data_IF_059859813354
#
_entry.id   IF_059859813354
#
_cell.length_a   1.000
_cell.length_b   1.000
_cell.length_c   1.000
_cell.angle_alpha   90.00
_cell.angle_beta   90.00
_cell.angle_gamma   90.00
#
_symmetry.space_group_name_H-M   'P 1'
#
loop_
_entity.id
_entity.type
_entity.pdbx_description
1 polymer ?
#
# COMPACT_ATOMS: atom_id res chain seq x y z
N UNK A 1 28.53 50.92 -16.50
CA UNK A 1 29.49 51.51 -17.03
C UNK A 1 29.69 52.98 -16.76
N UNK A 2 30.85 52.88 -16.07
CA UNK A 2 32.35 52.41 -15.47
C UNK A 2 32.65 52.86 -14.49
N UNK A 3 33.38 51.38 -13.77
CA UNK A 3 34.66 51.62 -13.29
C UNK A 3 35.14 51.94 -11.63
N UNK A 4 35.15 51.21 -11.10
CA UNK A 4 35.98 50.03 -10.46
C UNK A 4 37.17 50.32 -9.48
N UNK A 5 37.17 49.97 -8.41
CA UNK A 5 38.16 49.66 -7.24
C UNK A 5 38.86 50.31 -6.56
N UNK A 6 38.65 50.95 -5.48
CA UNK A 6 39.93 50.32 -4.69
C UNK A 6 39.71 50.83 -3.25
N UNK A 7 39.41 49.75 -1.99
CA UNK A 7 40.15 49.61 -0.91
C UNK A 7 40.32 50.80 -0.07
N UNK A 8 40.16 50.01 1.69
CA UNK A 8 40.62 50.57 3.03
C UNK A 8 39.69 51.71 3.10
N UNK A 9 38.88 51.00 5.08
CA UNK A 9 39.05 51.71 6.08
C UNK A 9 37.82 50.77 6.64
N UNK A 10 38.16 50.00 7.56
CA UNK A 10 37.85 49.73 8.88
C UNK A 10 37.30 48.05 9.41
N UNK A 11 39.01 47.72 9.12
CA UNK A 11 39.08 46.81 10.23
C UNK A 11 39.85 46.90 11.75
N UNK A 12 38.95 47.76 12.43
CA UNK A 12 39.42 47.63 14.03
C UNK A 12 37.87 46.97 14.90
N UNK A 13 38.34 46.12 15.81
CA UNK A 13 37.25 45.96 16.80
C UNK A 13 36.02 44.84 16.35
N UNK A 14 36.63 43.56 16.36
CA UNK A 14 36.32 42.58 17.58
C UNK A 14 36.49 41.12 17.59
N UNK A 15 38.14 41.12 18.47
CA UNK A 15 38.44 39.87 18.63
C UNK A 15 38.05 39.62 19.96
N UNK A 16 37.50 38.35 19.81
CA UNK A 16 37.22 37.78 21.40
C UNK A 16 36.87 36.16 20.72
N UNK A 17 37.86 35.53 20.65
CA UNK A 17 38.07 34.22 21.28
C UNK A 17 37.21 33.34 20.03
N UNK A 18 38.17 32.41 19.26
CA UNK A 18 38.02 31.24 18.73
C UNK A 18 39.38 30.02 19.10
N UNK A 19 39.59 29.48 19.42
CA UNK A 19 40.73 28.17 19.68
C UNK A 19 40.07 27.27 18.71
N UNK A 20 40.99 27.02 17.92
CA UNK A 20 40.57 26.42 16.77
C UNK A 20 41.64 25.59 16.81
N UNK A 21 41.13 24.17 17.06
CA UNK A 21 41.54 22.62 17.38
C UNK A 21 42.38 22.37 17.08
N UNK A 22 43.77 21.74 16.97
CA UNK A 22 44.96 21.18 15.59
C UNK A 22 44.28 20.00 15.30
N UNK A 23 43.41 19.38 15.74
CA UNK A 23 42.51 18.21 14.90
C UNK A 23 41.79 18.93 13.73
N UNK A 24 41.68 20.08 13.24
CA UNK A 24 40.54 20.50 12.33
C UNK A 24 41.48 21.01 11.13
N UNK A 25 42.48 21.24 11.84
CA UNK A 25 43.66 21.64 10.54
C UNK A 25 43.73 20.33 9.58
N UNK A 26 44.38 19.39 10.52
CA UNK A 26 44.73 18.20 10.52
C UNK A 26 43.89 17.55 9.20
N UNK A 27 42.62 16.87 9.62
CA UNK A 27 41.39 16.88 8.89
C UNK A 27 41.54 17.10 7.50
N UNK A 28 41.47 19.31 7.24
CA UNK A 28 41.35 19.84 6.31
C UNK A 28 42.54 19.52 5.08
N UNK A 29 43.84 18.97 6.10
CA UNK A 29 45.00 18.67 4.52
C UNK A 29 44.92 17.58 4.52
N UNK A 30 43.89 16.27 5.28
CA UNK A 30 43.73 14.79 4.37
C UNK A 30 42.87 14.74 3.90
N UNK A 31 41.52 15.75 3.74
CA UNK A 31 40.62 15.48 3.13
C UNK A 31 40.94 16.36 1.60
N UNK A 32 42.32 17.23 1.55
CA UNK A 32 42.79 17.79 0.29
C UNK A 32 43.73 16.98 -0.46
N UNK A 33 44.66 16.05 -0.15
CA UNK A 33 45.31 14.84 -0.25
C UNK A 33 44.48 13.46 -1.13
N UNK A 34 43.53 13.22 -0.42
CA UNK A 34 42.67 12.70 -0.78
C UNK A 34 41.42 12.78 -2.14
N UNK A 35 41.70 13.72 -2.22
CA UNK A 35 41.19 14.13 -3.44
C UNK A 35 41.92 14.64 -4.84
N UNK A 36 42.98 14.42 -4.72
CA UNK A 36 44.20 14.43 -5.65
C UNK A 36 44.65 12.66 -5.73
N UNK A 37 44.20 12.06 -5.47
CA UNK A 37 44.59 10.63 -5.53
C UNK A 37 42.97 10.06 -6.71
N UNK A 38 42.41 10.38 -6.94
CA UNK A 38 41.01 10.34 -7.27
C UNK A 38 40.82 10.23 -9.31
N UNK A 39 41.69 11.37 -9.47
CA UNK A 39 42.03 11.67 -11.07
C UNK A 39 43.02 11.38 -11.66
N UNK A 40 43.24 10.11 -11.78
CA UNK A 40 44.46 10.07 -12.90
C UNK A 40 44.75 8.47 -13.35
N UNK A 41 44.42 8.02 -14.56
CA UNK A 41 44.78 6.37 -14.26
C UNK A 41 46.04 6.70 -15.08
N UNK A 42 47.15 5.53 -14.24
CA UNK A 42 48.50 5.43 -14.63
C UNK A 42 48.48 3.72 -15.52
N UNK A 43 48.48 3.23 -16.27
CA UNK A 43 48.81 1.81 -16.96
C UNK A 43 50.17 1.40 -16.50
N UNK A 44 50.36 0.53 -15.72
CA UNK A 44 51.81 -0.05 -15.33
C UNK A 44 51.32 -1.75 -16.07
N UNK A 45 52.78 -1.93 -16.93
CA UNK A 45 52.69 -3.14 -17.84
C UNK A 45 53.35 -3.84 -16.55
N UNK A 46 53.64 -5.27 -16.42
CA UNK A 46 53.68 -6.30 -15.71
C UNK A 46 54.73 -7.38 -16.39
N UNK A 47 55.83 -7.72 -16.94
CA UNK A 47 56.65 -8.72 -17.17
C UNK A 47 56.38 -10.18 -16.71
N UNK A 48 56.39 -10.59 -17.33
CA UNK A 48 56.49 -12.73 -17.34
C UNK A 48 57.69 -12.66 -16.36
N UNK A 49 57.07 -13.85 -15.58
CA UNK A 49 58.23 -15.19 -15.15
C UNK A 49 57.24 -15.80 -13.87
N UNK A 50 56.89 -17.00 -14.18
CA UNK A 50 57.30 -18.08 -13.29
C UNK A 50 55.97 -19.01 -13.75
N UNK A 51 56.44 -20.33 -13.98
CA UNK A 51 55.15 -21.15 -14.14
C UNK A 51 55.58 -22.40 -13.23
N UNK A 52 54.47 -23.35 -12.98
CA UNK A 52 54.33 -24.74 -12.49
C UNK A 52 54.23 -24.39 -10.85
N UNK A 53 53.35 -25.06 -9.59
CA UNK A 53 52.69 -26.82 -10.27
C UNK A 53 51.74 -26.83 -9.00
N UNK A 54 50.54 -27.80 -9.77
CA UNK A 54 49.96 -28.61 -8.99
C UNK A 54 48.57 -28.54 -8.13
N UNK A 55 47.59 -28.96 -8.48
CA UNK A 55 46.79 -30.02 -7.71
C UNK A 55 45.28 -29.27 -7.44
N UNK A 56 44.31 -29.74 -8.17
CA UNK A 56 42.84 -29.88 -7.60
C UNK A 56 43.00 -30.96 -6.30
N UNK A 57 42.08 -30.15 -5.40
CA UNK A 57 41.14 -30.75 -4.41
C UNK A 57 39.80 -30.16 -4.12
N UNK A 58 38.68 -30.34 -4.05
CA UNK A 58 37.79 -30.09 -3.49
C UNK A 58 37.76 -29.78 -2.06
N UNK A 59 36.79 -28.91 -1.54
CA UNK A 59 36.42 -29.05 -0.28
C UNK A 59 35.32 -27.75 -0.07
N UNK A 60 34.18 -27.79 0.33
CA UNK A 60 33.07 -27.55 0.63
C UNK A 60 33.53 -26.50 1.65
N UNK A 61 32.87 -25.49 2.10
CA UNK A 61 32.63 -24.74 3.13
C UNK A 61 33.18 -23.02 3.11
N UNK A 62 32.56 -22.18 3.03
CA UNK A 62 32.73 -20.74 2.99
C UNK A 62 32.01 -19.20 3.37
N UNK A 63 31.69 -18.86 4.56
CA UNK A 63 31.10 -17.97 5.00
C UNK A 63 31.22 -16.74 4.04
N UNK A 64 30.53 -16.04 3.26
CA UNK A 64 30.47 -14.86 2.94
C UNK A 64 30.76 -13.86 4.32
N UNK A 65 31.32 -13.20 4.47
CA UNK A 65 31.67 -12.00 5.62
C UNK A 65 30.95 -10.96 5.33
N UNK A 66 30.89 -9.94 6.52
CA UNK A 66 30.06 -9.25 6.81
C UNK A 66 30.57 -7.85 5.97
N UNK A 67 29.36 -7.42 5.43
CA UNK A 67 29.92 -6.26 4.51
C UNK A 67 28.60 -5.14 6.10
N UNK A 68 29.60 -4.31 6.65
CA UNK A 68 29.17 -3.42 7.73
C UNK A 68 28.69 -2.10 6.75
N UNK A 69 26.97 -2.42 6.26
CA UNK A 69 26.42 -1.24 5.73
C UNK A 69 25.79 -0.23 7.14
N UNK A 70 26.76 0.77 7.37
CA UNK A 70 26.75 1.82 7.92
C UNK A 70 25.04 2.35 8.63
N UNK A 71 24.86 2.27 9.93
CA UNK A 71 23.68 2.14 10.18
C UNK A 71 23.60 3.23 10.78
N UNK A 72 22.52 4.59 9.67
CA UNK A 72 22.61 5.84 10.82
C UNK A 72 21.16 5.76 12.19
N UNK A 73 21.30 6.37 12.85
CA UNK A 73 20.65 6.05 14.15
C UNK A 73 19.26 6.66 13.83
N UNK A 74 18.19 6.25 13.75
CA UNK A 74 16.76 6.28 14.02
C UNK A 74 17.04 7.13 15.04
N UNK A 75 16.56 8.30 15.63
CA UNK A 75 16.49 9.15 16.77
C UNK A 75 14.80 9.09 16.69
N UNK A 76 14.18 8.14 18.07
CA UNK A 76 13.19 8.66 18.61
C UNK A 76 11.85 8.75 18.28
N UNK A 77 11.47 7.69 17.83
CA UNK A 77 9.50 7.20 18.43
C UNK A 77 9.30 6.46 19.59
N UNK A 78 9.00 7.50 20.93
CA UNK A 78 8.75 6.76 21.74
C UNK A 78 7.61 5.93 21.71
N UNK A 79 7.92 4.65 22.25
CA UNK A 79 6.97 3.81 22.02
C UNK A 79 5.78 3.81 23.19
N UNK A 80 4.76 3.71 22.39
CA UNK A 80 3.54 3.60 23.55
C UNK A 80 3.47 3.07 24.63
N UNK A 81 3.37 3.25 25.69
CA UNK A 81 3.63 2.48 26.89
C UNK A 81 2.58 1.50 27.15
N UNK A 82 1.43 1.52 26.88
CA UNK A 82 0.42 1.05 26.88
C UNK A 82 0.02 -0.28 25.96
N UNK A 83 0.80 -0.69 24.79
CA UNK A 83 0.77 -2.05 24.43
C UNK A 83 1.54 -3.09 25.29
N UNK A 84 0.51 -3.94 26.14
CA UNK A 84 1.09 -4.97 27.00
C UNK A 84 1.70 -6.15 25.69
N UNK A 85 2.30 -6.55 25.37
CA UNK A 85 3.37 -7.45 24.56
C UNK A 85 3.23 -8.67 25.36
N UNK A 86 1.81 -9.52 25.71
CA UNK A 86 2.01 -10.65 26.76
C UNK A 86 1.17 -11.84 25.90
N UNK A 87 0.59 -11.68 24.51
CA UNK A 87 0.49 -12.82 24.36
C UNK A 87 0.53 -12.50 23.11
N UNK A 88 1.69 -12.83 22.01
CA UNK A 88 1.89 -13.50 21.36
C UNK A 88 0.72 -14.74 20.63
N UNK A 89 -0.03 -14.75 20.15
CA UNK A 89 -0.42 -16.03 18.96
C UNK A 89 0.56 -16.31 18.43
N UNK A 90 0.73 -17.01 17.81
CA UNK A 90 1.81 -17.81 16.72
C UNK A 90 1.28 -17.57 15.82
N UNK A 91 1.75 -16.85 14.51
CA UNK A 91 0.71 -16.59 13.07
C UNK A 91 0.86 -18.05 12.66
N UNK A 92 1.59 -19.29 13.26
CA UNK A 92 2.17 -19.97 12.68
C UNK A 92 0.95 -21.23 12.42
N UNK A 93 0.07 -20.71 13.68
CA UNK A 93 -1.28 -21.78 13.46
C UNK A 93 -1.61 -21.93 11.84
N UNK A 94 -1.70 -20.87 11.35
CA UNK A 94 -2.29 -21.12 9.87
C UNK A 94 -1.45 -21.70 8.96
N UNK A 95 -1.22 -23.03 8.71
CA UNK A 95 0.01 -23.40 7.63
C UNK A 95 -0.32 -23.53 7.00
N UNK A 96 -0.15 -22.74 5.76
CA UNK A 96 -0.03 -22.22 4.03
C UNK A 96 0.66 -23.89 3.37
N UNK A 97 0.70 -24.92 3.50
CA UNK A 97 0.47 -26.27 3.25
C UNK A 97 -0.56 -26.82 2.42
N UNK A 98 -0.52 -26.98 1.39
CA UNK A 98 -1.31 -27.40 0.07
C UNK A 98 -2.71 -26.92 -0.54
N UNK A 99 -1.92 -25.27 -1.06
CA UNK A 99 -2.63 -24.95 -1.96
C UNK A 99 -2.02 -25.45 -3.80
N UNK A 100 -2.88 -25.93 -4.25
CA UNK A 100 -2.39 -26.24 -5.50
C UNK A 100 -3.91 -25.06 -6.02
N UNK A 101 -3.40 -24.58 -7.37
CA UNK A 101 -4.49 -23.50 -7.43
C UNK A 101 -5.86 -24.71 -8.42
N UNK A 102 -6.73 -24.16 -8.15
CA UNK A 102 -7.87 -24.94 -8.54
C UNK A 102 -7.72 -25.26 -10.28
N UNK A 103 -7.92 -26.21 -10.15
CA UNK A 103 -8.31 -26.36 -12.22
C UNK A 103 -9.61 -25.69 -12.34
N UNK A 104 -9.86 -25.46 -13.21
CA UNK A 104 -11.43 -24.85 -14.14
C UNK A 104 -12.11 -26.49 -14.47
N UNK A 105 -13.17 -26.41 -13.41
CA UNK A 105 -14.20 -27.02 -13.53
C UNK A 105 -14.85 -27.77 -12.05
N UNK A 106 -15.50 -26.96 -11.86
CA UNK A 106 -17.26 -28.10 -11.42
C UNK A 106 -18.22 -27.16 -12.22
N UNK A 107 -18.64 -27.36 -13.13
CA UNK A 107 -19.93 -26.89 -13.43
C UNK A 107 -21.35 -27.16 -12.66
N UNK A 108 -21.04 -26.29 -11.29
CA UNK A 108 -22.65 -26.28 -10.69
C UNK A 108 -23.59 -25.77 -11.73
N UNK A 109 -24.36 -27.05 -11.45
CA UNK A 109 -26.14 -26.85 -12.13
C UNK A 109 -26.22 -25.18 -11.58
N UNK A 110 -26.69 -24.21 -12.65
CA UNK A 110 -27.03 -23.07 -12.57
C UNK A 110 -28.89 -22.94 -12.55
N UNK A 111 -29.02 -23.14 -11.70
CA UNK A 111 -30.08 -22.20 -11.35
C UNK A 111 -29.64 -20.51 -11.30
N UNK A 112 -30.49 -19.79 -12.39
CA UNK A 112 -30.30 -18.59 -12.85
C UNK A 112 -31.24 -17.91 -11.70
N UNK A 113 -30.00 -17.54 -10.30
CA UNK A 113 -30.53 -16.94 -9.21
C UNK A 113 -30.96 -15.57 -10.09
N UNK A 114 -32.25 -14.71 -9.37
CA UNK A 114 -31.91 -13.33 -10.19
C UNK A 114 -31.10 -12.38 -8.86
N UNK A 115 -30.19 -11.36 -9.59
CA UNK A 115 -29.82 -10.37 -8.63
C UNK A 115 -30.97 -9.60 -8.22
N UNK A 116 -31.15 -9.96 -6.93
CA UNK A 116 -32.14 -9.03 -5.42
C UNK A 116 -31.48 -7.90 -5.18
N UNK A 117 -32.01 -6.47 -5.49
CA UNK A 117 -31.91 -5.46 -4.53
C UNK A 117 -32.52 -5.31 -3.79
N UNK A 118 -32.23 -4.99 -2.28
CA UNK A 118 -33.19 -4.72 -1.18
C UNK A 118 -32.32 -3.63 -0.26
N UNK A 119 -33.31 -3.13 0.58
CA UNK A 119 -33.11 -1.96 1.55
C UNK A 119 -33.54 -1.89 2.70
N UNK A 120 -32.84 -1.77 3.93
CA UNK A 120 -33.03 -1.89 5.48
C UNK A 120 -32.97 -0.08 5.58
N UNK A 121 -33.59 0.32 6.23
CA UNK A 121 -32.68 1.48 7.86
C UNK A 121 -32.18 0.87 8.65
N UNK A 122 -30.76 0.98 9.20
CA UNK A 122 -30.02 0.96 10.17
C UNK A 122 -29.24 2.10 11.35
N UNK A 123 -29.68 1.51 12.77
CA UNK A 123 -28.48 2.46 13.54
C UNK A 123 -27.48 1.92 13.24
N UNK A 124 -26.62 3.16 13.13
CA UNK A 124 -25.47 3.12 13.03
C UNK A 124 -24.42 3.36 14.70
N UNK A 125 -24.42 2.13 15.42
CA UNK A 125 -24.55 1.95 16.52
C UNK A 125 -22.72 1.99 16.61
N UNK A 126 -22.01 2.74 17.76
CA UNK A 126 -22.85 3.53 18.56
C UNK A 126 -22.85 5.24 18.27
N UNK A 127 -22.68 5.41 17.22
CA UNK A 127 -23.04 6.94 16.81
C UNK A 127 -25.02 6.74 16.48
N UNK A 128 -25.63 8.20 17.22
CA UNK A 128 -26.83 8.47 17.25
C UNK A 128 -27.27 8.92 15.52
N UNK A 129 -26.94 8.26 14.86
CA UNK A 129 -27.85 8.77 13.51
C UNK A 129 -28.13 6.87 12.52
N UNK A 130 -28.86 7.49 12.03
CA UNK A 130 -29.64 5.98 10.70
C UNK A 130 -28.70 6.59 9.47
N UNK A 131 -28.74 5.11 8.88
CA UNK A 131 -28.40 5.13 7.11
C UNK A 131 -29.25 3.91 6.60
N UNK A 132 -29.49 4.25 5.37
CA UNK A 132 -30.53 2.85 4.19
C UNK A 132 -28.90 2.46 3.95
N UNK A 133 -29.19 0.89 4.03
CA UNK A 133 -27.84 0.22 3.62
C UNK A 133 -28.98 -0.56 2.07
N UNK A 134 -27.91 -0.51 1.65
CA UNK A 134 -28.88 -1.16 -0.11
C UNK A 134 -27.99 -2.55 -0.19
N UNK A 135 -28.59 -3.68 -0.22
CA UNK A 135 -28.11 -4.85 -0.19
C UNK A 135 -28.41 -5.62 -1.51
N UNK A 136 -27.68 -5.94 -1.82
CA UNK A 136 -27.48 -7.07 -3.31
C UNK A 136 -27.32 -8.64 -2.78
N UNK A 137 -28.24 -9.08 -3.35
CA UNK A 137 -28.50 -10.89 -3.64
C UNK A 137 -28.60 -11.33 -3.91
N UNK A 138 -28.62 -13.00 -4.65
CA UNK A 138 -28.47 -13.70 -5.69
C UNK A 138 -29.65 -14.97 -5.05
N UNK A 139 -30.49 -14.43 -5.21
CA UNK A 139 -31.78 -15.32 -4.28
C UNK A 139 -33.57 -14.57 -5.30
N UNK A 140 -34.34 -15.71 -5.00
CA UNK A 140 -35.52 -15.16 -5.62
C UNK A 140 -36.85 -15.01 -4.63
N UNK A 141 -36.13 -14.90 -3.26
CA UNK A 141 -37.31 -14.83 -1.84
C UNK A 141 -37.37 -12.75 -1.81
N UNK A 142 -38.52 -13.16 -1.16
CA UNK A 142 -38.44 -11.39 -1.21
C UNK A 142 -37.62 -11.04 0.42
N UNK A 143 -37.64 -9.65 0.28
CA UNK A 143 -36.89 -9.35 1.16
C UNK A 143 -37.48 -8.60 2.42
N UNK A 144 -36.79 -9.67 3.49
CA UNK A 144 -36.65 -9.15 5.00
C UNK A 144 -36.83 -7.92 4.75
N UNK A 145 -37.57 -7.33 5.77
CA UNK A 145 -38.05 -6.07 6.21
C UNK A 145 -37.50 -4.94 7.54
N UNK A 146 -36.70 -6.23 8.41
CA UNK A 146 -35.69 -5.14 9.34
C UNK A 146 -34.48 -5.79 8.82
N UNK A 147 -33.60 -5.26 9.48
CA UNK A 147 -31.92 -5.07 9.53
C UNK A 147 -31.97 -6.58 9.95
N UNK A 148 -31.77 -7.09 10.94
CA UNK A 148 -32.10 -8.41 11.80
C UNK A 148 -32.22 -9.51 10.34
N UNK A 149 -33.21 -9.45 10.29
CA UNK A 149 -33.94 -10.84 9.44
C UNK A 149 -33.12 -10.91 8.23
N UNK A 150 -32.72 -9.59 7.86
CA UNK A 150 -32.21 -9.19 6.75
C UNK A 150 -29.96 -9.40 6.43
N UNK A 151 -29.51 -9.07 8.00
CA UNK A 151 -28.61 -9.68 8.47
C UNK A 151 -28.11 -11.32 8.64
N UNK A 152 -29.13 -11.89 8.94
CA UNK A 152 -29.16 -13.23 9.18
C UNK A 152 -29.63 -13.99 8.00
N UNK A 153 -30.07 -13.57 6.63
CA UNK A 153 -30.32 -14.06 6.00
C UNK A 153 -29.34 -13.95 4.94
N UNK A 154 -28.40 -12.84 4.80
CA UNK A 154 -27.21 -12.43 4.28
C UNK A 154 -25.74 -14.02 4.54
N UNK A 155 -26.13 -13.87 6.16
CA UNK A 155 -24.63 -15.03 7.08
C UNK A 155 -25.17 -16.39 6.68
N UNK A 156 -26.91 -16.59 6.53
CA UNK A 156 -26.59 -18.05 6.35
C UNK A 156 -26.89 -18.52 4.91
N UNK A 157 -26.90 -17.90 3.91
CA UNK A 157 -27.20 -17.99 2.53
C UNK A 157 -25.18 -17.83 1.96
N UNK A 158 -24.66 -16.34 2.50
CA UNK A 158 -23.70 -16.15 1.68
C UNK A 158 -22.56 -15.84 2.59
N UNK A 159 -22.56 -16.25 3.62
CA UNK A 159 -21.18 -15.92 5.10
C UNK A 159 -21.23 -14.72 5.29
N UNK A 160 -20.17 -14.19 6.13
CA UNK A 160 -20.53 -12.88 6.93
C UNK A 160 -19.43 -11.86 6.35
N UNK A 161 -19.46 -10.57 6.47
CA UNK A 161 -18.09 -10.03 6.05
C UNK A 161 -17.01 -9.94 7.09
N UNK A 162 -15.53 -9.63 6.50
CA UNK A 162 -14.40 -10.12 7.60
C UNK A 162 -14.23 -8.62 8.17
N UNK A 163 -15.23 -8.11 8.05
CA UNK A 163 -15.75 -6.16 8.52
C UNK A 163 -16.00 -5.80 9.65
N UNK A 164 -17.68 -6.18 9.85
CA UNK A 164 -18.44 -5.35 10.13
C UNK A 164 -19.94 -6.22 10.08
N UNK A 165 -21.23 -5.91 11.01
CA UNK A 165 -22.58 -6.43 10.28
C UNK A 165 -22.98 -5.24 9.03
N UNK A 166 -22.42 -4.14 9.67
CA UNK A 166 -23.30 -3.22 8.55
C UNK A 166 -22.25 -3.51 7.29
N UNK A 167 -21.15 -4.19 7.26
CA UNK A 167 -20.73 -4.57 6.38
C UNK A 167 -21.02 -5.43 5.08
N UNK A 168 -21.37 -6.69 6.21
CA UNK A 168 -22.18 -7.66 5.70
C UNK A 168 -23.83 -7.67 5.35
N UNK A 169 -24.38 -6.61 6.36
CA UNK A 169 -25.54 -6.24 5.26
C UNK A 169 -25.76 -5.22 4.10
N UNK A 170 -24.47 -5.05 3.18
CA UNK A 170 -24.54 -4.85 2.02
C UNK A 170 -24.84 -6.15 0.40
N UNK A 171 -24.51 -7.04 1.30
CA UNK A 171 -24.70 -8.46 0.47
C UNK A 171 -23.57 -8.70 -0.23
N UNK A 172 -23.97 -9.59 -1.31
CA UNK A 172 -22.93 -10.07 -2.43
C UNK A 172 -22.29 -9.12 -3.19
N UNK A 173 -21.11 -9.47 -4.00
CA UNK A 173 -20.57 -8.63 -4.89
C UNK A 173 -20.22 -7.00 -4.77
N UNK A 174 -19.95 -6.93 -3.49
CA UNK A 174 -19.43 -5.39 -3.59
C UNK A 174 -18.16 -5.04 -3.79
N UNK A 175 -18.01 -4.06 -4.26
CA UNK A 175 -16.99 -2.87 -4.70
C UNK A 175 -16.17 -2.49 -3.37
N UNK A 176 -14.77 -2.68 -3.24
CA UNK A 176 -14.94 -1.82 -1.86
C UNK A 176 -13.14 -1.22 -2.39
N UNK A 177 -13.17 -0.14 -1.20
CA UNK A 177 -11.46 0.56 -1.10
C UNK A 177 -11.09 0.54 -0.27
N UNK A 178 -10.46 -0.35 0.14
CA UNK A 178 -9.85 -0.48 1.50
C UNK A 178 -8.43 0.92 1.79
N UNK A 179 -8.43 1.15 2.88
CA UNK A 179 -7.62 1.78 3.93
C UNK A 179 -7.47 0.97 5.24
N UNK A 180 -6.29 1.74 5.66
CA UNK A 180 -5.67 1.12 7.31
C UNK A 180 -5.76 2.71 7.52
N UNK A 181 -6.01 3.12 8.91
CA UNK A 181 -5.78 4.10 9.28
C UNK A 181 -5.19 3.88 11.51
N UNK A 182 -3.59 3.98 11.52
CA UNK A 182 -3.38 3.77 12.68
C UNK A 182 -2.23 4.86 12.84
N UNK A 183 -1.99 4.73 14.47
CA UNK A 183 -1.67 5.36 15.24
C UNK A 183 -2.28 6.76 16.03
N UNK A 184 -1.73 7.26 16.71
CA UNK A 184 -2.51 8.31 17.72
C UNK A 184 -3.23 9.41 16.95
N UNK A 185 -4.62 9.41 17.53
CA UNK A 185 -5.23 10.14 16.96
C UNK A 185 -5.08 11.88 17.79
N UNK A 186 -4.84 12.79 16.70
CA UNK A 186 -5.05 12.90 15.36
C UNK A 186 -3.85 12.86 14.74
N UNK A 187 -3.79 12.39 13.32
CA UNK A 187 -2.09 12.09 12.61
C UNK A 187 -2.86 12.45 10.96
N UNK A 188 -1.93 12.68 10.43
CA UNK A 188 -2.18 12.73 8.75
C UNK A 188 -3.13 11.59 8.20
N UNK A 189 -2.68 10.66 8.83
CA UNK A 189 -4.28 9.61 8.12
C UNK A 189 -5.26 9.54 8.26
N UNK A 190 -5.93 10.17 9.28
CA UNK A 190 -7.23 11.17 10.05
C UNK A 190 -7.33 11.96 9.05
N UNK A 191 -6.76 12.74 8.81
CA UNK A 191 -7.43 14.22 7.75
C UNK A 191 -7.35 14.05 6.57
N UNK A 192 -6.36 12.97 5.96
CA UNK A 192 -6.56 12.23 4.76
C UNK A 192 -8.17 11.82 3.94
N UNK A 193 -8.86 11.15 5.13
CA UNK A 193 -9.74 10.13 4.90
C UNK A 193 -10.69 11.69 5.08
N UNK A 194 -10.98 12.12 4.91
CA UNK A 194 -11.81 13.71 4.94
C UNK A 194 -11.96 13.64 3.89
N UNK A 195 -10.62 13.74 3.02
CA UNK A 195 -10.81 14.18 1.69
C UNK A 195 -10.68 13.24 0.83
N UNK A 196 -10.81 11.75 0.91
CA UNK A 196 -11.02 10.70 0.15
C UNK A 196 -12.52 9.87 -0.15
N UNK A 197 -13.11 10.42 1.25
CA UNK A 197 -14.44 9.82 1.15
C UNK A 197 -15.45 10.46 0.22
N UNK A 198 -15.82 11.69 0.27
CA UNK A 198 -16.25 12.25 -0.80
C UNK A 198 -15.58 12.56 -2.45
N UNK A 199 -13.74 12.28 -2.49
CA UNK A 199 -13.99 12.05 -4.10
C UNK A 199 -13.79 10.18 -4.47
N UNK A 200 -13.98 9.50 -3.14
CA UNK A 200 -14.86 8.18 -4.10
C UNK A 200 -15.70 8.26 -4.06
N UNK A 201 -16.82 8.57 -3.62
CA UNK A 201 -17.89 8.65 -3.99
C UNK A 201 -18.46 9.67 -5.64
N UNK A 202 -17.54 10.62 -5.67
CA UNK A 202 -17.96 11.34 -7.20
C UNK A 202 -17.03 10.60 -8.20
N UNK A 203 -16.30 9.43 -7.89
CA UNK A 203 -15.25 8.96 -8.88
C UNK A 203 -15.72 7.16 -8.93
N UNK A 204 -15.84 6.85 -7.96
CA UNK A 204 -16.39 5.64 -8.16
C UNK A 204 -17.88 4.92 -6.88
N UNK A 205 -19.18 6.15 -7.39
CA UNK A 205 -20.08 5.84 -6.60
C UNK A 205 -20.84 4.67 -6.09
N UNK A 206 -20.61 3.16 -6.57
CA UNK A 206 -20.52 1.84 -6.34
C UNK A 206 -19.93 1.68 -5.53
N UNK A 207 -18.52 2.35 -5.11
CA UNK A 207 -17.64 1.71 -4.46
C UNK A 207 -18.05 1.74 -2.92
N UNK A 208 -18.25 0.96 -1.63
CA UNK A 208 -18.22 1.01 -0.50
C UNK A 208 -16.52 1.13 0.02
N UNK A 209 -16.29 1.86 1.08
CA UNK A 209 -15.30 2.34 1.48
C UNK A 209 -15.07 1.60 3.11
N UNK A 210 -13.59 1.00 3.04
CA UNK A 210 -13.42 0.01 4.16
C UNK A 210 -12.62 0.59 5.29
N UNK A 211 -12.76 1.35 6.20
CA UNK A 211 -11.23 1.61 6.89
C UNK A 211 -11.21 0.73 8.02
N UNK A 212 -9.88 0.05 7.89
CA UNK A 212 -9.67 -0.65 9.26
C UNK A 212 -9.21 0.50 10.04
N UNK A 213 -9.15 -0.01 11.73
CA UNK A 213 -8.39 1.04 12.02
C UNK A 213 -8.76 0.53 13.89
N UNK A 214 -7.78 0.96 14.49
CA UNK A 214 -7.87 0.71 15.77
C UNK A 214 -8.79 1.87 16.79
N UNK A 215 -9.91 1.06 17.33
CA UNK A 215 -11.02 1.97 17.89
C UNK A 215 -11.19 2.04 19.18
N UNK A 216 -9.61 1.61 20.00
CA UNK A 216 -9.40 1.48 21.57
C UNK A 216 -9.80 2.68 21.83
N UNK A 217 -9.27 4.04 20.92
CA UNK A 217 -9.51 4.88 21.91
C UNK A 217 -10.94 6.01 21.96
N UNK A 218 -11.15 6.48 22.99
CA UNK A 218 -12.54 6.57 23.08
C UNK A 218 -13.02 8.24 22.33
N UNK A 219 -11.48 8.94 22.36
CA UNK A 219 -11.45 9.73 21.68
C UNK A 219 -11.46 10.28 20.66
N UNK A 220 -11.77 8.92 20.13
CA UNK A 220 -12.09 8.80 18.41
C UNK A 220 -13.24 8.64 17.82
N UNK A 221 -14.00 8.31 18.54
CA UNK A 221 -15.14 8.19 18.18
C UNK A 221 -16.38 9.39 17.96
N UNK A 222 -16.30 10.56 18.77
CA UNK A 222 -16.88 11.54 17.68
C UNK A 222 -16.51 12.02 16.02
N UNK A 223 -15.14 11.90 15.98
CA UNK A 223 -14.68 11.53 14.55
C UNK A 223 -15.10 10.62 13.31
N UNK A 224 -15.01 9.39 14.47
CA UNK A 224 -16.09 8.30 13.43
C UNK A 224 -17.40 8.05 13.31
N UNK A 225 -18.04 8.63 14.07
CA UNK A 225 -19.77 8.99 14.14
C UNK A 225 -19.58 10.02 12.82
N UNK A 226 -18.84 11.10 13.26
CA UNK A 226 -19.42 12.03 12.24
C UNK A 226 -19.32 11.58 10.65
N UNK A 227 -17.72 10.85 10.75
CA UNK A 227 -17.62 10.32 8.59
C UNK A 227 -19.03 9.11 9.00
N UNK A 228 -18.78 8.33 9.72
CA UNK A 228 -19.93 6.78 9.12
C UNK A 228 -21.58 7.70 9.40
N UNK A 229 -21.80 9.00 9.86
CA UNK A 229 -23.36 9.58 9.51
C UNK A 229 -22.95 10.43 8.30
N UNK A 230 -21.91 10.82 8.11
CA UNK A 230 -21.98 11.99 6.65
C UNK A 230 -21.26 10.69 5.49
N UNK A 231 -21.10 10.11 5.38
CA UNK A 231 -20.49 8.90 4.52
C UNK A 231 -21.25 7.58 4.66
N UNK A 232 -22.68 7.18 3.72
CA UNK A 232 -23.02 6.06 3.61
C UNK A 232 -22.33 4.80 2.92
N UNK A 233 -21.20 5.25 2.18
CA UNK A 233 -20.56 4.03 2.01
C UNK A 233 -19.40 4.18 2.38
N UNK A 234 -19.31 3.98 3.43
CA UNK A 234 -18.25 4.30 4.51
C UNK A 234 -18.64 3.02 5.77
N UNK A 235 -17.85 1.91 5.58
CA UNK A 235 -17.75 1.14 6.98
C UNK A 235 -16.46 0.88 7.58
N UNK A 236 -16.25 1.17 9.25
CA UNK A 236 -15.38 1.30 10.10
C UNK A 236 -14.63 -0.58 9.94
N UNK A 237 -14.09 -0.98 10.16
CA UNK A 237 -13.95 -2.45 10.41
C UNK A 237 -13.02 -2.22 11.50
N UNK A 238 -13.38 -2.30 13.14
CA UNK A 238 -12.64 -2.10 14.03
C UNK A 238 -11.46 -3.36 14.10
N UNK A 239 -10.26 -3.38 14.58
CA UNK A 239 -9.04 -4.48 14.20
C UNK A 239 -9.14 -5.32 15.42
N UNK A 240 -9.98 -4.76 16.52
CA UNK A 240 -9.99 -5.74 17.96
C UNK A 240 -11.06 -6.87 17.63
N UNK A 241 -11.52 -6.64 16.89
CA UNK A 241 -13.53 -7.26 16.27
C UNK A 241 -13.71 -7.59 15.28
N UNK A 242 -13.02 -7.79 14.42
CA UNK A 242 -12.87 -8.21 13.24
C UNK A 242 -13.40 -9.56 13.60
N UNK A 243 -14.53 -10.03 12.53
CA UNK A 243 -14.94 -11.47 12.48
C UNK A 243 -13.55 -12.68 12.05
N UNK A 244 -13.74 -13.94 12.52
CA UNK A 244 -12.80 -14.78 12.66
C UNK A 244 -11.34 -14.67 12.32
N UNK A 245 -11.28 -13.84 13.35
CA UNK A 245 -9.61 -13.72 14.35
C UNK A 245 -9.79 -13.87 15.69
N UNK A 246 -10.50 -14.85 16.41
CA UNK A 246 -10.19 -15.61 17.11
C UNK A 246 -9.02 -16.49 17.52
N UNK A 247 -8.11 -15.71 18.34
CA UNK A 247 -6.80 -16.41 18.81
C UNK A 247 -5.46 -16.00 18.17
N UNK A 248 -6.16 -14.79 16.72
CA UNK A 248 -5.19 -14.31 15.99
C UNK A 248 -4.70 -12.36 16.52
N UNK A 249 -3.50 -12.47 16.63
CA UNK A 249 -3.10 -11.05 17.10
C UNK A 249 -2.69 -10.03 15.87
N UNK A 250 -3.60 -9.50 15.90
CA UNK A 250 -3.38 -8.31 14.40
C UNK A 250 -1.71 -7.36 14.63
N UNK A 251 -1.58 -7.24 13.56
CA UNK A 251 0.14 -6.93 13.44
C UNK A 251 -0.03 -5.21 13.41
N UNK A 252 0.69 -5.18 12.16
CA UNK A 252 1.21 -3.43 11.95
C UNK A 252 -0.27 -2.97 10.98
N UNK A 253 -0.31 -1.31 11.39
CA UNK A 253 -1.49 -0.63 10.58
C UNK A 253 -1.25 -0.91 9.22
N UNK A 254 -0.25 -0.65 8.87
CA UNK A 254 0.51 -1.13 7.51
C UNK A 254 -0.49 -2.12 6.90
N UNK A 255 -0.80 -2.79 7.57
CA UNK A 255 -0.96 -4.11 6.54
C UNK A 255 -2.73 -4.29 6.58
N UNK A 256 -3.07 -3.77 7.64
CA UNK A 256 -4.70 -3.70 7.79
C UNK A 256 -5.95 -3.62 6.67
N UNK A 257 -5.54 -2.52 6.14
CA UNK A 257 -6.23 -2.83 4.33
C UNK A 257 -6.31 -3.77 3.78
N UNK A 258 -5.28 -4.92 4.51
CA UNK A 258 -5.34 -6.26 3.35
C UNK A 258 -6.46 -6.84 4.13
N UNK A 259 -6.69 -7.00 5.39
CA UNK A 259 -8.43 -7.77 5.48
C UNK A 259 -9.75 -7.87 4.71
N UNK A 260 -9.72 -6.98 3.68
CA UNK A 260 -10.77 -7.20 2.39
C UNK A 260 -10.47 -8.57 1.88
N UNK A 261 -8.99 -9.10 1.86
CA UNK A 261 -8.33 -10.48 0.99
C UNK A 261 -9.33 -11.73 1.72
N UNK A 262 -10.59 -12.07 1.02
CA UNK A 262 -10.87 -13.17 1.53
C UNK A 262 -12.62 -13.21 2.25
N UNK A 263 -12.82 -11.61 2.27
CA UNK A 263 -14.05 -11.57 2.00
C UNK A 263 -14.93 -12.16 0.91
N UNK A 264 -16.44 -13.01 1.39
CA UNK A 264 -16.78 -13.69 0.42
C UNK A 264 -17.84 -12.90 0.03
N UNK A 265 -18.01 -11.71 0.93
CA UNK A 265 -18.88 -10.70 0.08
C UNK A 265 -18.38 -9.27 -1.20
N UNK A 266 -17.26 -9.76 -0.96
CA UNK A 266 -16.62 -8.46 -1.64
C UNK A 266 -16.05 -9.30 -2.98
N UNK A 267 -16.68 -9.07 -4.25
CA UNK A 267 -16.35 -9.39 -5.59
C UNK A 267 -15.20 -8.64 -6.02
N UNK A 268 -14.29 -7.48 -5.51
CA UNK A 268 -13.65 -6.22 -5.94
C UNK A 268 -13.11 -5.83 -4.70
N UNK A 269 -11.47 -5.55 -4.99
CA UNK A 269 -11.08 -4.49 -3.60
C UNK A 269 -10.17 -3.71 -4.59
N UNK A 270 -10.12 -2.35 -4.08
CA UNK A 270 -8.46 -1.33 -4.35
C UNK A 270 -7.83 -1.60 -3.01
N UNK A 271 -6.58 -1.71 -2.77
CA UNK A 271 -5.56 -1.37 -1.50
C UNK A 271 -5.52 0.59 -1.79
N UNK A 272 -5.87 0.71 -1.45
CA UNK A 272 -4.98 2.34 -1.06
C UNK A 272 -4.76 2.97 0.23
N UNK A 273 -3.52 3.78 0.06
CA UNK A 273 -3.09 4.63 1.66
C UNK A 273 -3.59 6.19 1.50
N UNK A 274 -4.02 6.69 2.90
CA UNK A 274 -5.09 7.72 3.14
C UNK A 274 -3.99 9.14 3.26
N UNK A 275 -3.16 8.81 3.03
CA UNK A 275 -2.24 9.89 2.32
C UNK A 275 -2.22 10.50 0.90
N UNK A 276 -2.94 9.70 0.12
CA UNK A 276 -2.22 9.64 -1.31
C UNK A 276 -3.86 10.07 -2.03
N UNK A 277 -3.39 11.45 -2.84
CA UNK A 277 -4.87 11.89 -3.10
C UNK A 277 -5.12 10.65 -4.54
N UNK A 278 -6.56 10.56 -4.95
CA UNK A 278 -7.11 10.01 -6.01
C UNK A 278 -6.84 10.70 -7.28
N UNK A 279 -6.36 10.67 -7.74
CA UNK A 279 -5.86 11.46 -9.19
C UNK A 279 -6.42 11.00 -10.22
N UNK A 280 -6.97 11.92 -11.15
CA UNK A 280 -7.79 11.94 -12.36
C UNK A 280 -7.10 10.56 -13.34
N UNK A 281 -5.49 10.48 -13.40
CA UNK A 281 -4.79 9.87 -13.90
C UNK A 281 -5.39 8.15 -13.52
N UNK A 282 -5.40 7.90 -12.08
CA UNK A 282 -5.80 6.86 -11.37
C UNK A 282 -6.85 6.51 -11.82
N UNK A 283 -7.74 6.99 -11.81
CA UNK A 283 -9.14 6.94 -12.26
C UNK A 283 -9.70 6.34 -13.54
N UNK A 284 -8.42 7.30 -14.28
CA UNK A 284 -8.68 6.46 -16.22
C UNK A 284 -7.63 5.18 -15.92
N UNK A 285 -6.54 4.75 -14.93
CA UNK A 285 -6.19 3.77 -14.76
C UNK A 285 -7.01 2.10 -14.53
N UNK A 286 -8.09 2.67 -13.35
CA UNK A 286 -8.84 1.59 -12.56
C UNK A 286 -9.84 1.52 -13.91
N UNK A 287 -10.88 2.59 -14.13
CA UNK A 287 -11.65 2.35 -15.48
C UNK A 287 -11.16 1.37 -16.00
N UNK A 288 -9.95 1.52 -16.95
CA UNK A 288 -9.24 0.70 -17.93
C UNK A 288 -9.24 -0.73 -17.53
N UNK A 289 -8.47 -1.24 -16.05
CA UNK A 289 -8.87 -2.38 -15.87
C UNK A 289 -10.06 -2.93 -15.10
N UNK A 290 -10.98 -2.19 -14.88
CA UNK A 290 -12.52 -2.82 -15.03
C UNK A 290 -13.32 -3.31 -16.14
N UNK A 291 -12.61 -2.46 -17.32
CA UNK A 291 -13.34 -3.02 -18.33
C UNK A 291 -12.08 -4.50 -18.91
N UNK A 292 -11.44 -4.58 -18.49
CA UNK A 292 -10.83 -5.94 -18.87
C UNK A 292 -11.12 -7.05 -18.56
N UNK A 293 -10.77 -7.93 -18.47
CA UNK A 293 -11.00 -9.91 -17.75
C UNK A 293 -10.39 -9.51 -16.89
N UNK A 294 -9.41 -8.96 -16.79
CA UNK A 294 -8.36 -9.65 -15.48
C UNK A 294 -8.95 -9.30 -13.74
N UNK A 295 -8.37 -10.15 -12.77
CA UNK A 295 -8.71 -10.51 -11.82
C UNK A 295 -7.82 -8.63 -10.72
N UNK A 296 -7.00 -8.77 -11.49
CA UNK A 296 -5.34 -7.37 -10.61
C UNK A 296 -5.44 -6.76 -11.14
N UNK A 297 -5.46 -5.50 -10.50
CA UNK A 297 -4.46 -4.25 -10.97
C UNK A 297 -3.37 -3.65 -10.10
N UNK A 298 -2.39 -3.01 -11.26
CA UNK A 298 -1.02 -3.06 -10.49
C UNK A 298 -0.23 -1.39 -11.06
N UNK A 299 -0.21 -0.79 -10.01
CA UNK A 299 0.55 0.81 -11.10
C UNK A 299 1.66 0.58 -10.15
N UNK A 300 2.32 1.37 -11.17
CA UNK A 300 3.63 1.95 -10.56
C UNK A 300 3.93 3.45 -11.57
N UNK A 301 3.50 4.25 -10.77
CA UNK A 301 3.54 5.96 -11.72
C UNK A 301 4.78 6.32 -11.17
N UNK A 302 5.85 6.18 -10.64
CA UNK A 302 6.81 7.38 -10.58
C UNK A 302 8.64 5.97 -10.32
N UNK A 303 9.68 6.82 -10.55
CA UNK A 303 10.80 5.93 -10.23
C UNK A 303 10.66 5.30 -9.11
N UNK A 304 10.27 5.57 -8.07
CA UNK A 304 10.60 4.90 -6.88
C UNK A 304 9.89 3.51 -6.42
N UNK A 305 8.34 3.60 -7.65
CA UNK A 305 7.68 2.75 -7.61
C UNK A 305 7.99 1.22 -8.34
N UNK A 306 9.57 0.83 -7.66
CA UNK A 306 10.40 -0.37 -8.05
C UNK A 306 10.23 -2.03 -7.48
N UNK A 307 8.38 -1.95 -6.78
CA UNK A 307 8.62 -3.10 -6.28
C UNK A 307 7.29 -4.08 -7.43
N UNK A 308 7.42 -5.02 -6.97
CA UNK A 308 6.81 -5.76 -7.90
C UNK A 308 4.65 -5.92 -7.68
N UNK A 309 4.56 -4.98 -6.77
CA UNK A 309 3.39 -4.59 -6.27
C UNK A 309 4.18 -3.48 -4.83
N UNK A 310 3.29 -2.31 -5.38
CA UNK A 310 3.24 -1.12 -4.10
C UNK A 310 2.03 -1.47 -3.55
N UNK A 311 1.92 -1.05 -2.04
CA UNK A 311 0.85 -1.71 -1.36
C UNK A 311 -0.55 -1.19 -1.47
N UNK A 312 -0.06 0.38 -1.68
CA UNK A 312 -1.06 1.51 -1.69
C UNK A 312 -1.51 1.61 -2.97
N UNK A 313 -1.33 0.90 -4.23
CA UNK A 313 -1.39 0.70 -5.20
C UNK A 313 -2.15 -0.20 -6.22
N UNK A 314 -2.78 -0.82 -5.78
CA UNK A 314 -3.31 -2.13 -6.21
C UNK A 314 -4.70 -2.39 -6.15
N UNK A 315 -5.34 -3.72 -7.16
CA UNK A 315 -6.74 -3.88 -6.68
C UNK A 315 -6.79 -5.53 -7.18
N UNK A 316 -7.88 -6.21 -6.86
CA UNK A 316 -7.97 -7.32 -7.03
C UNK A 316 -9.22 -8.12 -6.99
N UNK A 317 -9.44 -8.93 -7.23
CA UNK A 317 -10.55 -9.58 -6.87
C UNK A 317 -10.81 -11.11 -6.07
N UNK A 318 -11.93 -11.17 -5.21
CA UNK A 318 -11.91 -12.19 -4.14
C UNK A 318 -12.34 -13.40 -5.13
N UNK A 319 -11.66 -14.00 -5.60
CA UNK A 319 -11.88 -15.30 -6.41
C UNK A 319 -11.40 -16.55 -5.26
N UNK A 320 -10.64 -16.30 -4.05
CA UNK A 320 -10.24 -17.23 -3.07
C UNK A 320 -11.46 -17.60 -2.70
N UNK A 321 -11.78 -18.96 -2.57
CA UNK A 321 -12.86 -19.99 -2.25
C UNK A 321 -12.45 -20.13 -0.69
N UNK A 322 -13.85 -19.85 -0.10
CA UNK A 322 -14.09 -20.48 1.32
C UNK A 322 -12.70 -20.07 2.29
N UNK A 323 -11.97 -20.98 2.64
CA UNK A 323 -11.62 -20.67 4.01
C UNK A 323 -10.01 -20.28 3.12
N UNK A 324 -9.48 -20.71 2.06
CA UNK A 324 -8.46 -20.48 1.51
C UNK A 324 -8.09 -18.59 1.95
N UNK A 325 -9.25 -18.24 1.48
CA UNK A 325 -9.72 -16.45 1.45
C UNK A 325 -9.14 -15.57 2.43
N UNK A 326 -9.68 -16.26 3.31
CA UNK A 326 -10.07 -15.64 4.82
C UNK A 326 -8.66 -16.38 5.66
N UNK A 327 -8.13 -17.29 5.49
CA UNK A 327 -6.65 -17.73 5.88
C UNK A 327 -5.73 -16.98 5.26
N UNK A 328 -5.76 -15.95 3.79
CA UNK A 328 -4.55 -15.02 3.60
C UNK A 328 -5.04 -13.30 4.94
N UNK A 329 -5.92 -13.36 4.50
CA UNK A 329 -6.49 -12.08 4.97
C UNK A 329 -5.86 -11.94 6.97
N UNK A 330 -6.45 -13.25 7.26
CA UNK A 330 -5.57 -13.33 8.65
C UNK A 330 -4.28 -13.79 8.52
N UNK A 331 -3.47 -14.06 7.58
CA UNK A 331 -2.24 -13.94 7.43
C UNK A 331 -1.65 -12.83 7.61
N UNK A 332 -2.03 -12.01 6.59
CA UNK A 332 -1.97 -10.41 6.21
C UNK A 332 -2.32 -9.63 7.89
N UNK A 333 -2.99 -9.54 8.47
CA UNK A 333 -3.62 -8.71 9.74
C UNK A 333 -2.55 -9.54 10.62
N UNK A 334 -1.68 -10.73 10.12
CA UNK A 334 -0.73 -11.17 11.54
C UNK A 334 0.40 -10.93 11.65
N UNK A 335 1.16 -10.58 10.09
CA UNK A 335 2.26 -10.52 9.64
C UNK A 335 2.80 -8.89 9.73
N UNK A 336 4.05 -8.87 10.43
CA UNK A 336 4.92 -7.40 10.92
C UNK A 336 5.48 -6.81 10.07
N UNK A 337 5.13 -5.53 9.51
CA UNK A 337 5.23 -4.57 9.14
C UNK A 337 6.11 -4.65 7.68
N UNK A 338 6.09 -5.78 6.78
CA UNK A 338 6.31 -5.93 5.38
C UNK A 338 5.78 -6.34 4.36
N UNK A 339 4.37 -5.08 4.20
CA UNK A 339 3.47 -5.05 3.56
C UNK A 339 3.90 -5.43 1.80
N UNK A 340 4.68 -4.83 1.18
CA UNK A 340 5.48 -5.36 -0.05
C UNK A 340 5.97 -6.40 -0.14
N UNK A 341 7.05 -7.06 1.13
CA UNK A 341 7.35 -8.76 1.00
C UNK A 341 6.24 -9.70 1.28
N UNK A 342 5.28 -8.70 1.59
CA UNK A 342 3.90 -9.89 2.04
C UNK A 342 3.39 -9.86 0.33
N UNK A 343 2.99 -8.89 -0.45
CA UNK A 343 2.67 -9.01 -1.56
C UNK A 343 3.60 -9.33 -2.52
N UNK A 344 4.86 -9.87 -2.31
CA UNK A 344 5.96 -10.03 -3.42
C UNK A 344 5.87 -11.89 -2.95
N UNK A 345 5.96 -12.30 -1.91
CA UNK A 345 5.39 -13.37 -1.69
C UNK A 345 4.24 -14.28 -1.46
N UNK A 346 3.08 -13.58 -1.16
CA UNK A 346 2.07 -14.22 -1.05
C UNK A 346 0.86 -13.88 -2.21
N UNK A 347 1.09 -12.76 -2.83
CA UNK A 347 0.05 -12.57 -3.85
C UNK A 347 0.51 -12.40 -4.93
N UNK A 348 1.58 -11.97 -5.41
CA UNK A 348 2.30 -11.14 -6.45
C UNK A 348 1.99 -12.88 -7.34
N UNK A 349 3.16 -14.30 -6.70
CA UNK A 349 2.58 -15.41 -7.55
C UNK A 349 1.38 -15.73 -8.51
N UNK A 350 0.20 -15.55 -7.80
CA UNK A 350 -1.17 -15.33 -8.40
C UNK A 350 -1.15 -14.32 -9.44
N UNK A 351 -1.16 -13.33 -8.50
CA UNK A 351 -1.49 -11.60 -9.22
C UNK A 351 -0.83 -11.73 -10.90
N UNK A 352 0.45 -11.63 -10.62
CA UNK A 352 1.18 -11.59 -12.29
C UNK A 352 0.90 -12.34 -13.51
N UNK A 353 -0.40 -13.57 -13.12
CA UNK A 353 -0.94 -14.27 -14.54
C UNK A 353 -2.03 -13.79 -14.79
N UNK A 354 -2.63 -12.92 -14.31
CA UNK A 354 -3.69 -12.50 -14.69
C UNK A 354 -3.90 -10.62 -13.89
N UNK A 355 -3.17 -10.31 -14.13
CA UNK A 355 -3.03 -8.66 -13.92
C UNK A 355 -3.15 -7.76 -15.31
N UNK A 356 -3.85 -6.39 -15.14
CA UNK A 356 -3.72 -5.57 -15.51
C UNK A 356 -2.68 -4.57 -14.97
N UNK A 357 -1.52 -4.35 -15.59
CA UNK A 357 -0.19 -3.85 -14.77
C UNK A 357 -0.03 -2.44 -15.80
N UNK A 358 -0.61 -1.04 -15.20
CA UNK A 358 0.27 0.17 -15.91
C UNK A 358 1.54 0.30 -14.82
N UNK A 359 2.14 1.23 -15.81
CA UNK A 359 3.66 1.40 -15.50
C UNK A 359 4.38 2.52 -16.33
N UNK A 360 4.84 3.62 -15.97
CA UNK A 360 5.39 4.79 -16.51
C UNK A 360 6.76 4.65 -16.56
N UNK A 361 7.26 4.12 -15.98
CA UNK A 361 8.60 4.14 -15.64
C UNK A 361 9.26 2.91 -15.77
N UNK A 362 9.22 1.37 -14.84
CA UNK A 362 9.64 0.25 -15.04
C UNK A 362 9.22 -0.82 -15.89
N UNK A 363 8.45 -0.78 -16.67
CA UNK A 363 7.84 -1.58 -17.96
C UNK A 363 9.12 -2.34 -18.66
N UNK A 364 10.01 -2.18 -18.49
CA UNK A 364 11.55 -2.89 -19.00
C UNK A 364 11.79 -4.08 -17.65
N UNK A 365 11.83 -3.47 -16.86
CA UNK A 365 11.40 -4.39 -15.69
C UNK A 365 10.65 -5.50 -15.30
N UNK A 366 9.55 -5.19 -15.65
CA UNK A 366 8.31 -6.02 -15.43
C UNK A 366 7.43 -5.63 -17.29
N UNK A 367 8.13 -6.97 -17.51
CA UNK A 367 7.51 -7.46 -18.76
C UNK A 367 5.76 -7.85 -18.94
N UNK A 368 4.87 -7.01 -19.70
CA UNK A 368 3.44 -7.27 -19.59
C UNK A 368 2.46 -6.04 -19.00
N UNK A 369 3.78 -5.01 -18.43
CA UNK A 369 3.01 -3.74 -18.23
C UNK A 369 2.87 -2.99 -19.42
N UNK A 370 1.95 -2.02 -19.02
CA UNK A 370 1.40 -1.33 -20.29
C UNK A 370 1.46 0.53 -20.05
N UNK A 371 1.55 1.35 -20.68
CA UNK A 371 1.30 2.98 -19.80
C UNK A 371 0.20 3.01 -19.50
N UNK A 372 0.36 3.80 -18.33
CA UNK A 372 -0.82 4.51 -18.06
C UNK A 372 -1.75 5.44 -19.47
N UNK A 373 -3.36 5.37 -19.11
CA UNK A 373 -4.26 5.32 -20.28
C UNK A 373 -4.18 6.95 -20.65
N UNK A 374 -3.57 7.86 -19.93
CA UNK A 374 -3.63 9.51 -20.01
C UNK A 374 -2.46 10.06 -20.07
N UNK A 375 -2.16 11.22 -20.07
CA UNK A 375 -1.14 12.09 -19.97
C UNK A 375 -1.15 12.68 -18.64
N UNK A 376 0.50 12.41 -17.72
CA UNK A 376 0.38 12.82 -16.93
C UNK A 376 0.13 15.02 -16.55
N UNK A 377 -0.55 15.32 -15.31
CA UNK A 377 -0.87 16.94 -15.31
C UNK A 377 -0.24 16.82 -13.92
N UNK A 378 0.43 18.21 -14.19
CA UNK A 378 0.95 19.28 -12.90
C UNK A 378 2.33 18.12 -12.35
N UNK A 379 2.56 16.97 -13.22
CA UNK A 379 4.06 16.63 -12.40
C UNK A 379 3.51 15.61 -11.32
N UNK A 380 1.83 15.42 -10.97
CA UNK A 380 1.45 14.30 -9.94
C UNK A 380 1.72 13.59 -10.32
N UNK A 381 1.57 12.11 -9.14
CA UNK A 381 1.62 10.60 -9.35
C UNK A 381 1.18 10.02 -8.75
N UNK A 382 0.27 8.72 -9.31
CA UNK A 382 -0.61 8.08 -8.48
C UNK A 382 0.42 7.46 -7.14
N UNK A 383 0.12 7.36 -5.95
CA UNK A 383 0.54 7.07 -4.90
C UNK A 383 1.35 7.99 -4.54
N UNK A 384 1.62 9.18 -4.44
CA UNK A 384 1.76 10.69 -4.29
C UNK A 384 1.44 10.82 -2.37
N UNK A 385 2.27 11.19 -1.61
CA UNK A 385 1.67 11.29 -0.06
C UNK A 385 1.40 12.66 0.08
N UNK A 386 0.89 13.20 -0.69
CA UNK A 386 0.91 14.84 -1.01
C UNK A 386 -0.31 15.04 0.28
N UNK A 387 -0.95 14.26 1.16
CA UNK A 387 -1.59 14.95 2.05
C UNK A 387 -1.06 14.83 3.52
N UNK A 388 0.11 14.19 3.60
CA UNK A 388 0.84 14.73 4.62
C UNK A 388 1.97 15.60 4.32
N UNK A 389 1.65 16.46 5.37
CA UNK A 389 2.36 17.52 5.42
C UNK A 389 3.89 17.77 5.24
N UNK A 390 4.96 17.08 5.46
CA UNK A 390 6.19 16.47 4.87
C UNK A 390 5.98 16.57 3.64
N UNK A 391 5.29 15.99 2.58
CA UNK A 391 5.13 15.52 1.40
C UNK A 391 3.98 16.20 0.13
N UNK A 392 3.61 17.27 1.00
CA UNK A 392 2.56 18.19 0.61
C UNK A 392 2.98 18.37 -1.04
N UNK A 393 4.42 19.06 -1.34
CA UNK A 393 4.56 19.43 -2.78
C UNK A 393 5.72 18.48 -3.68
N UNK A 394 4.87 16.55 -3.09
CA UNK A 394 6.06 15.62 -3.77
C UNK A 394 5.36 15.68 -5.47
N UNK A 395 5.92 15.72 -6.58
CA UNK A 395 6.45 15.34 -7.78
C UNK A 395 7.07 14.99 -8.91
N UNK A 396 6.82 14.50 -9.48
CA UNK A 396 7.49 13.65 -10.66
C UNK A 396 7.95 14.53 -11.49
N UNK A 397 9.47 14.89 -11.92
CA UNK A 397 9.83 15.55 -13.48
C UNK A 397 10.69 15.20 -13.89
N UNK A 398 10.57 13.96 -13.84
CA UNK A 398 11.71 12.78 -14.67
C UNK A 398 10.67 12.12 -15.93
N UNK A 399 10.78 12.33 -17.06
CA UNK A 399 10.57 12.47 -18.15
C UNK A 399 10.14 10.39 -18.43
N UNK A 400 9.14 10.10 -18.76
CA UNK A 400 9.12 8.59 -19.31
C UNK A 400 10.18 8.03 -20.06
N UNK A 401 11.11 6.98 -19.68
CA UNK A 401 11.31 6.19 -20.77
C UNK A 401 10.63 5.75 -22.07
N UNK A 402 11.38 6.28 -23.12
CA UNK A 402 10.63 6.16 -24.93
C UNK A 402 9.56 4.55 -24.73
N UNK A 403 10.18 3.41 -24.24
CA UNK A 403 9.83 2.37 -24.27
C UNK A 403 8.41 2.13 -23.87
N UNK A 404 8.43 3.02 -22.29
CA UNK A 404 7.38 2.65 -21.76
C UNK A 404 6.43 3.79 -21.64
N UNK A 405 6.22 4.60 -23.02
CA UNK A 405 5.07 5.47 -23.16
C UNK A 405 4.14 4.96 -24.27
N UNK A 406 3.04 5.43 -24.19
CA UNK A 406 1.54 4.60 -24.96
C UNK A 406 2.38 4.97 -26.65
N UNK A 407 2.11 3.60 -27.21
CA UNK A 407 2.52 3.61 -28.98
C UNK A 407 2.27 4.68 -29.69
N UNK A 408 0.78 5.27 -29.44
CA UNK A 408 0.12 6.01 -30.05
C UNK A 408 0.47 7.60 -29.96
N UNK A 409 1.21 7.90 -28.56
CA UNK A 409 1.52 9.61 -27.76
C UNK A 409 2.94 9.02 -27.52
N UNK A 410 3.79 8.92 -27.90
CA UNK A 410 5.52 8.78 -27.91
C UNK A 410 5.55 10.55 -27.53
N UNK A 411 4.96 11.15 -27.93
CA UNK A 411 4.95 13.03 -27.49
C UNK A 411 4.56 13.22 -25.96
N UNK A 412 4.30 12.10 -25.73
CA UNK A 412 3.73 12.15 -23.45
C UNK A 412 5.43 11.61 -23.34
N UNK A 413 5.94 12.97 -23.02
CA UNK A 413 7.41 13.42 -22.67
C UNK A 413 6.95 12.71 -21.06
N UNK A 414 6.00 13.23 -19.60
CA UNK A 414 5.09 12.98 -19.16
C UNK A 414 4.29 11.86 -18.83
N UNK A 415 4.48 10.83 -19.27
CA UNK A 415 3.44 9.82 -18.54
C UNK A 415 3.55 9.16 -17.20
#
# INVERSE_FOLDING_TARGET
>A
MARLASDMWALTRMAVCVRIDKLVLTMVLVCFLLLTALYHPIKVQLPHSLVSSLNTQDMSDGRLGKTTVASFPLHGMKKNPHFNRTKRSDCNKVRAKDYKPPSPKVSMVINERVLQNCSVEVQVSPCACTRTIHTTLHTNKPCPQDADSLLQRVVTEFGNSECSDLATLRGVDQQVVSYSVFGEFPNDYYLGLHKLLPRIKEVFPEWNVRVYIDASYNSLLPWMCQLACQHPHLDFCNIDHLPNMEGVTVGDGIMWRFGVIGDTLVKRYMMRDTDSPILTREVDAVRHWLSTNTCYHIMRDNLHHNWVMMAGMWGGCNNWQGAVGVQVGQKALCVPSHDQNFLKVKVWPVARLNATIHDSYTCRRFPGSQPFPSQRSNFTFVGQRSYRGRYRWETTHTQCPVNCRPKLHQDWLYC
#
